data_IF_750246025888
#
_entry.id   IF_750246025888
#
_cell.length_a   1.000
_cell.length_b   1.000
_cell.length_c   1.000
_cell.angle_alpha   90.00
_cell.angle_beta   90.00
_cell.angle_gamma   90.00
#
_symmetry.space_group_name_H-M   'P 1'
#
loop_
_entity.id
_entity.type
_entity.pdbx_description
1 polymer ?
#
# COMPACT_ATOMS: atom_id res chain seq x y z
N UNK A 1 2.83 30.86 13.20
CA UNK A 1 3.47 30.47 15.23
C UNK A 1 3.61 28.77 14.89
N UNK A 2 4.81 28.70 14.74
CA UNK A 2 5.34 27.50 15.13
C UNK A 2 5.27 27.01 16.15
N UNK A 3 4.39 26.11 17.03
CA UNK A 3 4.51 25.75 18.48
C UNK A 3 5.66 25.40 18.41
N UNK A 4 6.26 25.52 19.65
CA UNK A 4 7.63 24.61 19.82
C UNK A 4 6.74 23.52 20.70
N UNK A 5 6.95 22.50 19.84
CA UNK A 5 7.02 20.69 20.05
C UNK A 5 7.96 20.94 21.59
N UNK A 6 7.56 20.44 21.92
CA UNK A 6 7.97 20.20 23.82
C UNK A 6 9.14 19.01 23.56
N UNK A 7 10.01 19.31 24.48
CA UNK A 7 11.71 18.42 24.37
C UNK A 7 11.69 17.33 24.87
N UNK A 8 10.38 16.35 25.37
CA UNK A 8 10.01 15.01 25.39
C UNK A 8 10.86 14.24 24.34
N UNK A 9 10.81 13.27 24.73
CA UNK A 9 11.43 12.04 24.59
C UNK A 9 10.32 11.34 23.15
N UNK A 10 10.24 11.37 22.16
CA UNK A 10 9.06 10.66 21.47
C UNK A 10 9.06 9.63 21.97
N UNK A 11 7.81 8.89 22.15
CA UNK A 11 7.15 7.05 23.04
C UNK A 11 6.99 6.92 21.83
N UNK A 12 7.75 5.41 21.71
CA UNK A 12 7.99 4.50 20.68
C UNK A 12 7.14 3.21 20.91
N UNK A 13 5.77 2.46 20.32
CA UNK A 13 5.78 1.03 20.51
C UNK A 13 6.05 0.51 19.87
N UNK A 14 7.00 -0.51 20.16
CA UNK A 14 7.39 -1.68 19.11
C UNK A 14 6.90 -2.69 19.14
N UNK A 15 5.73 -3.34 18.26
CA UNK A 15 4.75 -4.76 18.01
C UNK A 15 5.83 -5.62 17.00
N UNK A 16 6.18 -6.91 17.54
CA UNK A 16 7.10 -7.90 16.86
C UNK A 16 6.81 -9.11 17.49
N UNK A 17 6.48 -10.54 16.89
CA UNK A 17 6.13 -11.39 17.50
C UNK A 17 7.51 -12.19 17.81
N UNK A 18 8.93 -11.51 17.24
CA UNK A 18 10.37 -12.30 17.56
C UNK A 18 10.83 -11.30 18.51
N UNK A 19 11.54 -12.03 19.60
CA UNK A 19 11.84 -11.32 20.71
C UNK A 19 13.56 -10.56 20.21
N UNK A 20 14.21 -10.96 18.98
CA UNK A 20 15.40 -10.48 18.88
C UNK A 20 15.39 -9.38 18.14
N UNK A 21 13.83 -8.87 16.86
CA UNK A 21 13.68 -8.04 16.41
C UNK A 21 13.09 -6.97 17.40
N UNK A 22 12.18 -7.38 18.53
CA UNK A 22 11.92 -6.47 19.42
C UNK A 22 12.79 -5.49 20.10
N UNK A 23 13.47 -6.35 20.58
CA UNK A 23 15.14 -6.05 21.27
C UNK A 23 16.33 -5.11 20.51
N UNK A 24 16.25 -5.44 19.20
CA UNK A 24 17.06 -4.91 18.12
C UNK A 24 16.69 -3.63 18.00
N UNK A 25 15.43 -3.09 17.59
CA UNK A 25 14.84 -2.25 17.77
C UNK A 25 14.95 -1.16 18.67
N UNK A 26 14.30 -1.90 20.49
CA UNK A 26 14.85 -0.70 21.11
C UNK A 26 16.40 -0.50 21.81
N UNK A 27 17.43 -1.28 21.31
CA UNK A 27 18.40 -0.81 21.38
C UNK A 27 18.59 0.12 20.68
N UNK A 28 18.48 -0.16 19.40
CA UNK A 28 18.43 1.01 18.27
C UNK A 28 17.42 2.60 18.45
N UNK A 29 16.75 2.71 19.25
CA UNK A 29 16.24 3.60 19.89
C UNK A 29 16.16 4.41 21.58
N UNK A 30 16.83 3.48 22.04
CA UNK A 30 17.16 3.78 23.58
C UNK A 30 17.22 4.88 23.95
N UNK A 31 18.29 5.95 23.12
CA UNK A 31 19.02 6.73 23.22
C UNK A 31 18.26 8.24 22.89
N UNK A 32 17.12 8.06 22.22
CA UNK A 32 16.33 9.01 21.37
C UNK A 32 14.77 9.17 21.86
N UNK A 33 14.21 7.66 21.85
CA UNK A 33 12.85 7.45 22.50
C UNK A 33 12.80 6.83 23.25
N UNK A 34 11.48 7.06 24.32
CA UNK A 34 10.78 5.83 25.32
C UNK A 34 10.12 4.89 24.86
N UNK A 35 10.81 3.35 24.40
CA UNK A 35 10.38 2.55 23.69
C UNK A 35 9.22 1.35 24.56
N UNK A 36 8.26 0.73 24.26
CA UNK A 36 7.56 0.08 24.90
C UNK A 36 7.57 -0.89 24.15
N UNK A 37 7.36 -2.24 24.56
CA UNK A 37 7.41 -3.01 23.79
C UNK A 37 6.38 -4.21 24.12
N UNK A 38 5.66 -4.65 22.88
CA UNK A 38 4.71 -5.53 23.15
C UNK A 38 5.16 -6.95 21.75
N UNK A 39 4.71 -7.87 21.95
CA UNK A 39 4.36 -9.28 21.33
C UNK A 39 3.99 -9.38 19.71
N UNK A 40 2.96 -8.69 20.03
CA UNK A 40 1.77 -8.64 18.62
C UNK A 40 1.94 -7.06 18.75
N UNK A 41 0.24 -7.35 16.99
CA UNK A 41 -0.49 -6.08 16.77
C UNK A 41 -1.59 -5.96 17.46
N UNK A 42 -2.01 -6.99 17.50
CA UNK A 42 -3.41 -6.79 18.68
C UNK A 42 -2.89 -6.36 20.11
N UNK A 43 -1.87 -6.36 20.84
CA UNK A 43 -1.46 -6.20 21.84
C UNK A 43 -1.06 -4.31 21.68
N UNK A 44 -0.55 -3.97 20.36
CA UNK A 44 0.20 -2.72 20.54
C UNK A 44 -1.00 -2.30 20.03
N UNK A 45 -2.24 -2.51 19.70
CA UNK A 45 -3.78 -1.64 19.33
C UNK A 45 -4.31 -1.43 20.79
N UNK A 46 -4.55 -2.38 21.45
CA UNK A 46 -4.98 -2.11 23.21
C UNK A 46 -3.76 -1.58 24.16
N UNK A 47 -2.64 -1.58 23.86
CA UNK A 47 -1.46 -0.58 24.54
C UNK A 47 -1.63 0.87 23.96
N UNK A 48 -1.88 1.35 23.14
CA UNK A 48 -2.16 1.94 22.13
C UNK A 48 -3.31 3.08 22.61
N UNK A 49 -4.47 2.41 22.62
CA UNK A 49 -5.63 2.90 23.02
C UNK A 49 -5.76 3.66 24.79
N UNK A 50 -4.78 2.71 25.33
CA UNK A 50 -4.39 3.00 26.89
C UNK A 50 -3.72 4.20 26.92
N UNK A 51 -2.69 4.38 25.99
CA UNK A 51 -1.71 5.30 26.59
C UNK A 51 -1.02 5.44 24.98
N UNK A 52 -1.45 6.51 24.54
CA UNK A 52 -1.15 6.50 22.98
C UNK A 52 0.48 6.80 22.81
N UNK A 53 1.12 6.13 21.62
CA UNK A 53 2.11 6.45 21.39
C UNK A 53 2.44 7.66 20.56
N UNK A 54 3.47 7.91 20.15
CA UNK A 54 3.84 8.92 19.07
C UNK A 54 4.00 8.33 17.50
N UNK A 55 4.99 7.17 17.63
CA UNK A 55 5.07 6.36 16.69
C UNK A 55 4.88 4.55 17.30
N UNK A 56 4.17 4.43 16.04
CA UNK A 56 4.02 2.62 16.50
C UNK A 56 5.10 2.21 15.45
N UNK A 57 5.97 0.69 15.27
CA UNK A 57 7.01 0.11 14.99
C UNK A 57 6.05 -1.12 14.72
N UNK A 58 5.66 -1.61 13.52
CA UNK A 58 4.80 -2.97 13.24
C UNK A 58 5.61 -3.90 12.76
N UNK A 59 6.59 -5.11 13.47
CA UNK A 59 6.65 -6.59 12.18
C UNK A 59 5.67 -6.95 11.67
N UNK A 60 5.68 -6.88 10.05
CA UNK A 60 4.64 -7.74 9.53
C UNK A 60 5.48 -9.12 8.95
N UNK A 61 4.97 -10.38 10.00
CA UNK A 61 5.68 -11.33 9.37
C UNK A 61 4.72 -12.12 8.24
N UNK A 62 5.22 -12.22 7.07
CA UNK A 62 4.60 -13.38 5.83
C UNK A 62 2.91 -13.24 5.73
N UNK A 63 2.00 -12.47 7.22
CA UNK A 63 0.44 -12.87 6.89
C UNK A 63 -0.20 -11.60 6.35
N UNK A 64 -0.56 -11.47 5.22
CA UNK A 64 -1.35 -10.43 4.61
C UNK A 64 -2.97 -9.76 5.69
N UNK A 65 -3.58 -10.51 6.53
CA UNK A 65 -4.04 -11.16 7.15
C UNK A 65 -3.63 -10.02 8.77
N UNK A 66 -2.62 -9.99 8.89
CA UNK A 66 -1.73 -8.49 9.99
C UNK A 66 -1.88 -7.50 9.74
N UNK A 67 -2.30 -6.77 8.65
CA UNK A 67 -2.52 -5.57 8.60
C UNK A 67 -3.67 -4.40 8.89
N UNK A 68 -4.87 -5.51 9.37
CA UNK A 68 -5.53 -5.48 10.57
C UNK A 68 -5.67 -3.95 11.93
N UNK A 69 -4.45 -4.73 12.53
CA UNK A 69 -3.82 -3.40 13.51
C UNK A 69 -3.06 -2.46 13.04
N UNK A 70 -2.81 -2.18 12.07
CA UNK A 70 -2.53 -0.92 11.29
C UNK A 70 -3.68 -0.01 11.10
N UNK A 71 -4.69 -1.13 10.50
CA UNK A 71 -5.87 -0.30 10.44
C UNK A 71 -6.81 0.48 11.95
N UNK A 72 -6.74 -0.50 12.61
CA UNK A 72 -6.97 -0.28 14.08
C UNK A 72 -6.34 1.01 14.75
N UNK A 73 -5.05 1.11 14.82
CA UNK A 73 -3.97 2.08 14.92
C UNK A 73 -4.37 3.76 14.43
N UNK A 74 -4.35 2.90 13.27
CA UNK A 74 -4.31 4.21 11.99
C UNK A 74 -6.21 4.88 12.66
N UNK A 75 -7.05 4.53 13.15
CA UNK A 75 -8.15 4.75 13.32
C UNK A 75 -8.42 5.26 14.42
N UNK A 76 -7.89 4.49 16.07
CA UNK A 76 -8.29 4.97 17.04
C UNK A 76 -7.46 5.48 17.48
N UNK A 77 -6.02 5.75 16.94
CA UNK A 77 -4.97 6.53 17.58
C UNK A 77 -4.87 7.34 15.90
N UNK A 78 -5.27 7.77 15.37
CA UNK A 78 -5.01 8.88 14.33
C UNK A 78 -3.57 10.28 14.87
N UNK A 79 -3.48 10.22 15.43
CA UNK A 79 -1.78 11.48 15.90
C UNK A 79 -0.69 10.08 16.06
N UNK A 80 -1.10 8.84 15.99
CA UNK A 80 0.62 7.88 16.19
C UNK A 80 0.76 7.79 14.38
N UNK A 81 1.94 8.26 13.92
CA UNK A 81 2.73 7.52 13.14
C UNK A 81 2.75 5.79 13.02
N UNK A 82 2.41 5.41 12.07
CA UNK A 82 2.49 3.84 12.00
C UNK A 82 3.51 3.65 11.35
N UNK A 83 4.76 2.69 11.36
CA UNK A 83 5.77 2.17 10.38
C UNK A 83 5.66 0.60 10.41
N UNK A 84 5.36 0.40 9.26
CA UNK A 84 5.61 -1.07 8.85
C UNK A 84 7.02 -1.92 8.74
N UNK A 85 7.52 -2.51 9.56
CA UNK A 85 8.78 -3.22 8.63
C UNK A 85 8.85 -4.80 8.35
N UNK A 86 9.29 -5.02 7.06
CA UNK A 86 9.08 -6.85 6.73
C UNK A 86 10.61 -7.39 6.23
N UNK A 87 10.64 -9.22 6.05
CA UNK A 87 11.65 -9.24 6.00
C UNK A 87 11.98 -8.84 5.11
N UNK A 88 11.06 -9.12 3.37
CA UNK A 88 11.18 -8.23 2.03
C UNK A 88 10.10 -7.31 1.85
N UNK A 89 10.50 -6.43 1.56
CA UNK A 89 10.03 -5.14 0.56
C UNK A 89 9.11 -5.66 -0.67
N UNK A 90 8.01 -5.45 -0.51
CA UNK A 90 7.18 -6.26 -1.50
C UNK A 90 6.24 -4.96 -2.11
N UNK A 91 5.79 -4.79 -3.55
CA UNK A 91 4.91 -3.76 -3.74
C UNK A 91 3.49 -3.83 -3.67
N UNK A 92 3.22 -5.34 -3.75
CA UNK A 92 1.90 -5.28 -3.53
C UNK A 92 1.57 -4.78 -2.15
N UNK A 93 2.32 -5.84 -0.91
CA UNK A 93 2.49 -5.37 0.30
C UNK A 93 2.38 -3.86 0.70
N UNK A 94 3.42 -3.07 -0.08
CA UNK A 94 3.45 -1.85 0.13
C UNK A 94 2.44 -0.86 -0.02
N UNK A 95 1.32 -1.32 -0.93
CA UNK A 95 0.42 -0.68 -1.59
C UNK A 95 -0.96 -1.49 -0.56
N UNK A 96 -0.69 -2.07 0.18
CA UNK A 96 -1.35 -2.59 0.84
C UNK A 96 -1.72 -2.02 2.61
N UNK A 97 0.07 -1.59 2.85
CA UNK A 97 0.03 -0.80 4.33
C UNK A 97 0.18 0.31 4.36
N UNK A 98 -0.22 1.02 2.75
CA UNK A 98 -0.07 2.55 2.80
C UNK A 98 -1.84 2.89 2.60
N UNK A 99 -2.85 1.96 2.14
CA UNK A 99 -3.86 2.11 2.38
C UNK A 99 -4.36 1.65 3.80
N UNK A 100 -3.66 0.57 4.46
CA UNK A 100 -4.04 0.58 6.07
C UNK A 100 -3.89 1.98 6.83
N UNK A 101 -3.29 2.80 6.43
CA UNK A 101 -3.10 4.09 6.69
C UNK A 101 -1.81 4.34 7.41
N UNK A 102 -0.34 3.30 7.16
CA UNK A 102 0.63 3.56 7.26
C UNK A 102 1.91 4.80 6.95
N UNK A 103 2.59 5.54 7.55
CA UNK A 103 3.55 6.48 7.31
C UNK A 103 4.80 5.79 7.00
N UNK A 104 5.10 4.55 7.06
CA UNK A 104 6.51 4.00 7.07
C UNK A 104 6.74 2.24 6.75
N UNK A 105 7.15 1.80 5.69
CA UNK A 105 7.22 0.94 4.89
C UNK A 105 8.75 0.31 4.90
N UNK A 106 9.22 -0.15 5.89
CA UNK A 106 10.93 -0.22 5.70
C UNK A 106 11.07 -2.08 5.78
N UNK A 107 12.47 -2.32 4.98
CA UNK A 107 13.13 -3.64 5.49
C UNK A 107 13.22 -3.49 7.00
N UNK A 108 13.34 -5.15 7.39
CA UNK A 108 13.99 -5.35 9.00
C UNK A 108 15.37 -5.67 8.32
N UNK A 109 16.09 -5.54 7.56
CA UNK A 109 17.95 -5.05 7.29
C UNK A 109 17.57 -3.73 7.62
N UNK A 110 17.04 -2.73 7.62
CA UNK A 110 17.19 -1.32 7.66
C UNK A 110 18.63 -0.79 8.84
N UNK A 111 19.03 -0.19 8.15
CA UNK A 111 20.68 -0.05 9.55
C UNK A 111 20.11 0.79 10.50
N UNK A 112 20.10 -0.11 12.02
CA UNK A 112 19.68 0.77 12.62
C UNK A 112 20.07 2.21 13.34
N UNK A 113 21.45 2.67 13.04
CA UNK A 113 21.96 3.95 13.41
C UNK A 113 20.56 5.13 12.15
N UNK A 114 19.59 4.69 11.04
CA UNK A 114 18.75 4.92 10.41
C UNK A 114 17.97 5.55 11.47
N UNK A 115 16.98 4.71 12.39
CA UNK A 115 16.01 4.31 13.10
C UNK A 115 15.44 5.79 12.94
N UNK A 116 16.41 6.67 14.71
CA UNK A 116 15.94 7.75 14.99
C UNK A 116 15.74 8.90 14.46
N UNK A 117 16.19 8.82 12.88
CA UNK A 117 15.87 10.12 12.17
C UNK A 117 14.80 10.00 11.20
N UNK A 118 14.35 8.10 10.98
CA UNK A 118 12.83 8.07 10.78
C UNK A 118 12.02 8.36 11.29
N UNK A 119 12.13 8.07 12.81
CA UNK A 119 10.68 8.38 14.02
C UNK A 119 10.53 10.09 13.87
N UNK A 120 11.65 10.91 14.04
CA UNK A 120 11.72 12.32 13.81
C UNK A 120 11.11 12.32 12.49
N UNK A 121 11.22 11.84 11.16
CA UNK A 121 10.93 11.88 10.11
C UNK A 121 8.86 12.09 9.75
N UNK A 122 8.21 10.88 10.56
CA UNK A 122 7.77 10.52 10.83
C UNK A 122 6.35 10.96 11.46
N UNK A 123 7.01 12.12 12.47
CA UNK A 123 6.34 12.80 13.57
C UNK A 123 6.24 14.54 13.21
N UNK A 124 7.05 14.65 12.50
CA UNK A 124 6.94 15.83 11.72
C UNK A 124 5.72 15.54 10.21
N UNK A 125 5.03 14.18 10.25
CA UNK A 125 4.26 14.53 9.27
C UNK A 125 4.74 13.83 7.95
N UNK A 126 6.35 13.40 7.67
CA UNK A 126 6.89 13.28 6.41
C UNK A 126 6.44 11.36 6.42
N UNK A 127 6.84 10.77 5.11
CA UNK A 127 6.69 9.77 4.57
C UNK A 127 8.08 9.03 4.83
N UNK A 128 7.99 7.24 5.51
CA UNK A 128 9.11 6.99 5.35
C UNK A 128 9.02 5.19 4.55
N UNK A 129 9.08 5.92 3.02
CA UNK A 129 8.81 4.91 2.23
C UNK A 129 9.67 4.54 1.28
N UNK A 130 9.87 4.01 0.86
CA UNK A 130 11.28 3.22 -0.43
C UNK A 130 10.94 4.04 -1.35
N UNK A 131 11.86 4.63 -1.85
CA UNK A 131 11.12 6.01 -2.96
C UNK A 131 11.21 4.97 -4.27
N UNK A 132 11.23 3.53 -4.28
CA UNK A 132 11.42 2.73 -5.67
C UNK A 132 9.69 2.57 -5.73
N UNK A 133 8.95 2.76 -5.01
CA UNK A 133 7.71 2.22 -4.47
C UNK A 133 6.91 3.72 -4.89
N UNK A 134 7.38 4.54 -4.66
CA UNK A 134 6.98 5.64 -4.82
C UNK A 134 5.85 6.41 -5.98
N UNK A 135 6.63 5.72 -7.42
CA UNK A 135 6.20 6.00 -8.42
C UNK A 135 5.12 4.97 -8.43
N UNK A 136 4.63 3.81 -7.70
CA UNK A 136 3.60 3.07 -8.26
C UNK A 136 2.28 3.84 -7.06
N UNK A 137 2.75 4.17 -6.14
CA UNK A 137 1.78 5.03 -5.22
C UNK A 137 0.68 6.43 -6.27
N UNK A 138 2.02 7.36 -6.86
CA UNK A 138 1.29 7.93 -7.93
C UNK A 138 0.52 7.68 -9.18
N UNK A 139 1.26 6.44 -9.62
CA UNK A 139 0.55 5.62 -10.74
C UNK A 139 -1.27 4.98 -9.64
N UNK A 140 -0.82 4.33 -8.62
CA UNK A 140 -2.95 4.33 -8.14
C UNK A 140 -3.24 5.20 -7.37
N UNK A 141 -2.72 6.48 -7.60
CA UNK A 141 -3.91 7.60 -7.56
C UNK A 141 -4.25 8.68 -8.64
N UNK A 142 -3.25 8.44 -9.54
CA UNK A 142 -3.75 9.05 -11.18
C UNK A 142 -4.68 7.82 -11.89
N UNK A 143 -4.60 6.34 -11.03
CA UNK A 143 -5.80 5.66 -11.75
C UNK A 143 -6.98 5.36 -10.87
N UNK A 144 -6.88 6.69 -9.70
CA UNK A 144 -8.37 7.00 -9.31
C UNK A 144 -9.16 8.04 -9.75
N UNK A 145 -8.29 8.87 -10.72
CA UNK A 145 -8.83 9.68 -11.30
C UNK A 145 -9.38 9.22 -12.62
N UNK A 146 -8.80 8.31 -13.23
CA UNK A 146 -8.84 8.11 -14.45
C UNK A 146 -9.87 6.56 -13.90
N UNK A 147 -11.46 6.92 -14.21
CA UNK A 147 -12.32 6.12 -14.40
C UNK A 147 -12.71 6.07 -15.91
N UNK A 148 -12.35 4.64 -16.26
CA UNK A 148 -12.52 4.50 -17.53
C UNK A 148 -13.70 3.77 -17.59
N UNK A 149 -15.50 4.22 -18.43
CA UNK A 149 -16.56 4.15 -18.55
C UNK A 149 -15.99 3.09 -20.08
N UNK A 150 -16.71 1.78 -19.76
CA UNK A 150 -16.67 0.81 -20.80
C UNK A 150 -17.96 -0.26 -21.20
N UNK A 151 -19.00 0.06 -21.81
CA UNK A 151 -19.96 -0.53 -22.11
C UNK A 151 -20.02 -2.38 -22.65
N UNK A 152 -20.75 -2.54 -22.39
CA UNK A 152 -20.44 -4.51 -22.48
C UNK A 152 -21.88 -4.65 -22.27
N UNK A 153 -22.62 -5.01 -23.32
CA UNK A 153 -23.66 -5.74 -23.25
C UNK A 153 -24.83 -4.69 -23.14
N UNK A 154 -25.15 -3.86 -22.95
CA UNK A 154 -26.02 -2.81 -22.36
C UNK A 154 -25.45 -2.44 -20.94
N UNK A 155 -24.72 -2.59 -20.56
CA UNK A 155 -24.10 -2.23 -19.10
C UNK A 155 -22.97 -1.30 -19.33
N UNK A 156 -22.94 -0.37 -18.51
CA UNK A 156 -21.14 0.26 -18.15
C UNK A 156 -20.75 -0.13 -16.95
N UNK A 157 -19.49 -0.81 -17.06
CA UNK A 157 -18.50 -1.56 -16.66
C UNK A 157 -16.91 -0.11 -16.04
N UNK A 158 -17.00 0.42 -15.19
CA UNK A 158 -16.04 1.19 -14.87
C UNK A 158 -14.97 0.72 -14.37
N UNK A 159 -13.73 0.83 -14.93
CA UNK A 159 -12.06 0.64 -15.04
C UNK A 159 -11.41 1.67 -14.60
N UNK A 160 -10.53 0.89 -13.48
CA UNK A 160 -9.53 1.82 -12.92
C UNK A 160 -8.70 1.79 -14.31
N UNK A 161 -7.27 2.78 -14.43
CA UNK A 161 -6.73 3.00 -15.42
C UNK A 161 -5.79 2.04 -15.32
N UNK A 162 -5.67 1.38 -14.47
CA UNK A 162 -4.85 -0.15 -14.24
C UNK A 162 -5.24 -1.09 -14.89
N UNK A 163 -6.51 -1.11 -14.68
CA UNK A 163 -7.30 -2.25 -15.21
C UNK A 163 -7.34 -2.25 -16.89
N UNK A 164 -7.23 -0.79 -17.02
CA UNK A 164 -7.83 -0.15 -18.67
C UNK A 164 -6.40 -0.78 -19.25
N UNK A 165 -5.10 -0.72 -18.66
CA UNK A 165 -3.64 -0.75 -19.14
C UNK A 165 -3.47 -2.09 -18.86
N UNK A 166 -4.09 -2.87 -18.63
CA UNK A 166 -4.17 -4.58 -18.49
C UNK A 166 -4.88 -5.16 -19.63
N UNK A 167 -6.29 -4.16 -20.12
CA UNK A 167 -7.13 -4.51 -21.40
C UNK A 167 -6.55 -4.35 -22.45
N UNK A 168 -5.55 -3.29 -22.40
CA UNK A 168 -4.81 -2.39 -23.85
C UNK A 168 -3.87 -3.65 -24.15
N UNK A 169 -3.21 -4.13 -23.23
CA UNK A 169 -2.13 -4.94 -23.13
C UNK A 169 -3.05 -6.25 -23.60
N UNK A 170 -3.54 -6.84 -23.06
CA UNK A 170 -4.74 -7.72 -24.02
C UNK A 170 -5.23 -8.14 -24.98
N UNK A 171 -5.78 -6.96 -25.02
CA UNK A 171 -6.50 -6.62 -26.94
C UNK A 171 -5.03 -6.59 -27.78
N UNK A 172 -3.83 -6.10 -27.63
CA UNK A 172 -2.09 -6.39 -28.36
C UNK A 172 -1.81 -7.78 -28.40
N UNK A 173 -2.74 -8.63 -27.73
CA UNK A 173 -2.30 -10.22 -27.88
C UNK A 173 -0.95 -10.79 -26.88
N UNK A 174 -0.91 -9.68 -25.52
CA UNK A 174 0.49 -10.01 -24.65
C UNK A 174 -0.54 -11.20 -23.71
N UNK A 175 1.06 -11.69 -23.30
CA UNK A 175 0.20 -13.23 -22.17
C UNK A 175 0.47 -12.61 -20.80
N UNK A 176 -0.72 -12.48 -19.96
CA UNK A 176 -0.59 -12.26 -18.60
C UNK A 176 1.00 -12.04 -17.83
N UNK A 177 1.37 -13.36 -18.09
CA UNK A 177 3.31 -12.57 -17.78
C UNK A 177 3.73 -11.61 -18.37
N UNK A 178 3.80 -11.64 -19.93
CA UNK A 178 4.00 -10.38 -20.61
C UNK A 178 3.94 -9.02 -20.05
N UNK A 179 2.53 -8.75 -19.66
CA UNK A 179 1.97 -7.85 -19.39
C UNK A 179 2.21 -7.60 -17.77
N UNK A 180 2.81 -8.48 -16.81
CA UNK A 180 3.45 -8.35 -15.30
C UNK A 180 5.00 -7.75 -15.84
N UNK A 181 5.20 -7.60 -16.48
CA UNK A 181 6.80 -7.35 -16.91
C UNK A 181 6.60 -6.25 -17.45
N UNK A 182 5.71 -5.66 -18.40
CA UNK A 182 5.78 -4.41 -18.94
C UNK A 182 5.06 -3.70 -18.17
N UNK A 183 4.09 -3.72 -17.52
CA UNK A 183 3.57 -3.11 -16.41
C UNK A 183 4.27 -3.34 -14.89
N UNK A 184 5.80 -3.98 -14.97
CA UNK A 184 6.20 -3.44 -13.27
C UNK A 184 5.51 -4.39 -12.67
N UNK A 185 4.81 -4.97 -12.37
CA UNK A 185 4.09 -5.70 -11.47
C UNK A 185 4.25 -7.43 -11.73
N UNK A 186 3.75 -8.16 -9.89
CA UNK A 186 3.89 -9.67 -10.17
C UNK A 186 3.05 -10.37 -11.28
N UNK A 187 3.36 -11.66 -11.60
CA UNK A 187 2.62 -12.25 -12.26
C UNK A 187 1.17 -12.45 -11.82
N UNK A 188 1.32 -12.69 -10.75
CA UNK A 188 0.05 -12.98 -9.57
C UNK A 188 -0.74 -11.74 -9.51
N UNK A 189 -0.32 -10.59 -9.50
CA UNK A 189 -0.91 -9.33 -9.47
C UNK A 189 -1.60 -8.79 -11.11
N UNK A 190 -0.70 -9.40 -12.20
CA UNK A 190 -1.60 -9.35 -13.50
C UNK A 190 -2.65 -10.09 -13.50
N UNK A 191 -2.90 -11.33 -12.98
CA UNK A 191 -4.05 -11.90 -13.09
C UNK A 191 -4.80 -12.01 -12.08
N UNK A 192 -5.09 -10.85 -10.93
CA UNK A 192 -5.88 -10.71 -10.54
C UNK A 192 -6.44 -9.18 -10.91
N UNK A 193 -5.87 -8.38 -11.70
CA UNK A 193 -6.64 -7.40 -12.47
C UNK A 193 -7.40 -8.04 -13.13
N UNK A 194 -6.63 -8.83 -14.33
CA UNK A 194 -7.63 -9.64 -15.36
C UNK A 194 -8.52 -9.96 -14.84
N UNK A 195 -8.69 -10.86 -13.91
CA UNK A 195 -10.37 -11.40 -12.93
C UNK A 195 -10.75 -10.19 -12.93
N UNK A 196 -10.43 -8.94 -12.50
CA UNK A 196 -10.72 -7.92 -11.79
C UNK A 196 -11.57 -7.67 -12.89
N UNK A 197 -11.08 -7.82 -13.99
CA UNK A 197 -12.05 -6.65 -15.22
C UNK A 197 -13.12 -8.10 -15.62
N UNK A 198 -12.39 -9.17 -15.81
CA UNK A 198 -13.70 -10.25 -16.16
C UNK A 198 -14.78 -10.34 -15.57
N UNK A 199 -14.93 -10.05 -13.91
CA UNK A 199 -15.99 -9.86 -13.25
C UNK A 199 -16.69 -8.71 -13.48
N UNK A 200 -15.76 -7.23 -13.33
CA UNK A 200 -16.84 -6.29 -13.88
C UNK A 200 -17.24 -6.55 -15.46
N UNK A 201 -16.64 -6.48 -16.05
CA UNK A 201 -17.40 -7.03 -17.80
C UNK A 201 -18.10 -7.95 -17.64
N UNK A 202 -18.72 -8.78 -16.37
CA UNK A 202 -19.34 -9.78 -16.72
C UNK A 202 -18.93 -11.26 -17.67
N UNK A 203 -17.46 -11.05 -18.40
CA UNK A 203 -17.06 -12.14 -18.92
C UNK A 203 -16.72 -13.62 -17.83
N UNK A 204 -16.61 -14.27 -18.30
CA UNK A 204 -16.47 -16.17 -18.15
C UNK A 204 -14.41 -16.25 -18.99
N UNK A 205 -14.53 -16.06 -20.15
CA UNK A 205 -13.06 -16.40 -20.39
C UNK A 205 -12.44 -15.25 -21.11
N UNK A 206 -11.73 -15.34 -20.31
CA UNK A 206 -10.57 -13.81 -21.81
C UNK A 206 -10.70 -13.57 -23.01
N UNK A 207 -11.42 -14.85 -23.90
CA UNK A 207 -12.52 -14.80 -25.27
C UNK A 207 -13.51 -13.63 -24.96
N UNK A 208 -14.34 -13.90 -24.03
CA UNK A 208 -15.45 -13.21 -24.22
C UNK A 208 -15.12 -12.18 -23.75
N UNK A 209 -14.00 -11.60 -22.93
CA UNK A 209 -14.04 -10.53 -22.57
C UNK A 209 -13.42 -9.56 -23.52
N UNK A 210 -12.33 -10.09 -24.76
CA UNK A 210 -11.76 -9.84 -25.82
C UNK A 210 -13.07 -9.01 -26.60
N UNK A 211 -14.05 -10.29 -26.72
CA UNK A 211 -15.22 -9.67 -27.61
C UNK A 211 -15.76 -8.97 -27.25
N UNK A 212 -16.04 -8.67 -26.04
CA UNK A 212 -17.04 -8.07 -25.26
C UNK A 212 -16.65 -6.19 -25.44
N UNK A 213 -14.94 -6.09 -25.18
CA UNK A 213 -14.25 -4.94 -25.43
C UNK A 213 -14.39 -4.51 -27.27
N UNK A 214 -14.28 -5.62 -28.32
CA UNK A 214 -14.56 -4.94 -29.59
C UNK A 214 -15.48 -4.19 -29.96
N UNK A 215 -16.91 -4.95 -29.68
CA UNK A 215 -18.17 -4.06 -29.49
C UNK A 215 -17.93 -2.89 -29.39
N UNK A 216 -17.02 -2.04 -28.58
CA UNK A 216 -17.40 -0.58 -28.03
C UNK A 216 -16.28 0.15 -28.59
N UNK A 217 -15.59 -0.26 -29.99
CA UNK A 217 -14.37 0.67 -30.26
C UNK A 217 -15.38 2.03 -31.58
N UNK A 218 -16.29 2.01 -31.71
CA UNK A 218 -17.22 2.78 -32.54
C UNK A 218 -17.71 4.10 -31.87
N UNK A 219 -17.57 4.06 -30.19
CA UNK A 219 -18.28 4.94 -29.64
C UNK A 219 -17.12 6.38 -29.70
N UNK A 220 -15.58 5.53 -29.19
CA UNK A 220 -14.64 6.71 -28.92
C UNK A 220 -13.95 7.30 -29.98
N UNK A 221 -14.75 7.27 -31.06
CA UNK A 221 -13.98 7.88 -31.96
C UNK A 221 -14.54 9.31 -32.61
N UNK A 222 -16.18 9.72 -31.86
CA UNK A 222 -16.76 10.76 -32.21
C UNK A 222 -16.55 11.66 -31.45
N UNK A 223 -15.84 12.13 -30.19
CA UNK A 223 -15.79 12.85 -29.29
C UNK A 223 -14.18 13.58 -29.56
N UNK A 224 -13.53 12.74 -30.25
CA UNK A 224 -11.63 13.49 -30.80
C UNK A 224 -12.34 14.56 -31.96
N UNK A 225 -13.48 14.54 -32.83
CA UNK A 225 -13.14 15.28 -33.65
C UNK A 225 -14.21 16.59 -33.97
N UNK A 226 -14.60 16.80 -32.54
CA UNK A 226 -15.58 18.18 -31.94
C UNK A 226 -14.89 19.04 -31.60
N UNK A 227 -13.53 19.38 -31.47
CA UNK A 227 -12.74 20.12 -30.56
C UNK A 227 -11.45 21.04 -31.17
#
# INVERSE_FOLDING_TARGET
MSAVRDERRPRVLIAADALPTRTGLRLALEQEADCVEVPDGPAAVDAARLDPPDVCIMDLEADRHRLRPVKELHHHVPAAAVIVITPRLDEDEFMAVVRAGASGYLSQHVDPARLPYVIRSVMRGETAFPRRFVRRLIEELRGRTGRYEVAVGGATAVLTAREWQVIELLRAGHSTKAIAERLGMSPVTARRHVASVEGKVGARTRAELLDALVLDNQSFDRDRTES
#
